data_IF_778044094680
#
_entry.id   IF_778044094680
#
_cell.length_a   1.000
_cell.length_b   1.000
_cell.length_c   1.000
_cell.angle_alpha   90.00
_cell.angle_beta   90.00
_cell.angle_gamma   90.00
#
_symmetry.space_group_name_H-M   'P 1'
#
loop_
_entity.id
_entity.type
_entity.pdbx_description
1 polymer ?
#
# COMPACT_ATOMS: atom_id res chain seq x y z
N UNK A 1 5.65 2.73 0.13
CA UNK A 1 6.00 4.37 1.18
C UNK A 1 5.27 4.13 1.87
N UNK A 2 5.77 4.02 3.36
CA UNK A 2 5.25 3.80 4.82
C UNK A 2 5.52 5.41 5.28
N UNK A 3 4.23 6.02 6.04
CA UNK A 3 4.10 7.10 6.58
C UNK A 3 3.74 6.91 8.24
N UNK A 4 4.96 7.39 9.45
CA UNK A 4 4.52 7.56 10.47
C UNK A 4 4.44 8.82 11.22
N UNK A 5 3.06 9.45 10.96
CA UNK A 5 3.10 10.78 11.11
C UNK A 5 4.40 11.96 10.29
N UNK A 6 5.18 12.64 10.95
CA UNK A 6 6.04 13.78 10.01
C UNK A 6 7.17 12.64 9.21
N UNK A 7 7.34 11.53 9.48
CA UNK A 7 7.78 10.57 9.00
C UNK A 7 8.20 9.85 8.30
N UNK A 8 8.50 9.74 6.99
CA UNK A 8 8.30 8.59 5.59
C UNK A 8 9.37 7.98 5.35
N UNK A 9 9.05 6.92 5.30
CA UNK A 9 10.00 5.47 4.82
C UNK A 9 9.72 5.58 3.45
N UNK A 10 10.59 5.00 2.21
CA UNK A 10 10.64 5.10 1.15
C UNK A 10 11.33 3.42 0.71
N UNK A 11 10.83 2.14 0.54
CA UNK A 11 11.01 1.13 0.41
C UNK A 11 11.20 0.86 -0.97
N UNK A 12 12.57 0.83 -1.80
CA UNK A 12 12.13 0.86 -3.14
C UNK A 12 12.09 -0.96 -3.37
N UNK A 13 12.60 -1.18 -4.70
CA UNK A 13 12.64 -2.32 -4.85
C UNK A 13 13.49 -2.88 -6.05
N UNK A 14 13.45 -4.37 -6.51
CA UNK A 14 13.26 -4.98 -7.82
C UNK A 14 12.34 -4.62 -8.77
N UNK A 15 12.41 -5.09 -10.16
CA UNK A 15 10.97 -4.66 -10.97
C UNK A 15 10.33 -5.61 -11.05
N UNK A 16 10.07 -6.68 -9.58
CA UNK A 16 9.25 -8.16 -9.63
C UNK A 16 8.72 -8.28 -8.29
N UNK A 17 9.27 -7.85 -6.58
CA UNK A 17 8.28 -7.71 -5.76
C UNK A 17 8.68 -6.77 -4.97
N UNK A 18 8.10 -6.71 -3.30
CA UNK A 18 8.95 -5.86 -2.46
C UNK A 18 9.79 -6.79 -1.23
N UNK A 19 10.57 -6.99 -0.77
CA UNK A 19 11.77 -7.69 -0.28
C UNK A 19 11.45 -7.09 1.40
N UNK A 20 9.95 -7.41 1.51
CA UNK A 20 9.62 -7.05 2.68
C UNK A 20 8.73 -8.25 3.25
N UNK A 21 9.38 -9.30 4.43
CA UNK A 21 8.55 -10.43 4.85
C UNK A 21 7.81 -10.06 5.58
N UNK A 22 6.31 -10.81 5.92
CA UNK A 22 4.89 -10.57 6.58
C UNK A 22 5.42 -9.78 7.66
N UNK A 23 6.93 -10.71 8.57
CA UNK A 23 7.53 -10.28 9.97
C UNK A 23 7.60 -8.59 9.97
N UNK A 24 8.16 -8.14 8.96
CA UNK A 24 8.61 -7.31 8.87
C UNK A 24 7.32 -6.12 8.59
N UNK A 25 6.54 -6.24 8.07
CA UNK A 25 5.73 -5.57 7.85
C UNK A 25 4.72 -5.45 8.94
N UNK A 26 4.36 -7.02 10.00
CA UNK A 26 3.80 -6.54 11.12
C UNK A 26 4.90 -5.41 12.08
N UNK A 27 6.01 -5.46 11.97
CA UNK A 27 6.71 -4.63 12.68
C UNK A 27 6.74 -3.27 12.58
N UNK A 28 6.86 -3.03 11.25
CA UNK A 28 6.50 -1.54 11.18
C UNK A 28 4.89 -1.15 11.20
N UNK A 29 3.39 -2.21 11.33
CA UNK A 29 2.33 -1.75 11.63
C UNK A 29 2.02 -1.67 13.23
N UNK A 30 3.11 -2.38 13.97
CA UNK A 30 3.24 -2.18 15.69
C UNK A 30 3.52 -1.38 15.88
N UNK A 31 4.68 -0.45 14.94
CA UNK A 31 5.59 0.70 15.49
C UNK A 31 4.62 2.04 15.06
N UNK A 32 3.46 1.81 14.51
CA UNK A 32 2.63 2.84 14.09
C UNK A 32 2.75 3.75 12.59
N UNK A 33 3.39 2.39 12.14
CA UNK A 33 3.59 2.90 10.56
C UNK A 33 2.28 2.67 9.87
N UNK A 34 1.62 3.30 8.66
CA UNK A 34 0.75 3.22 8.20
C UNK A 34 1.13 2.86 6.19
N UNK A 35 0.83 1.95 5.11
CA UNK A 35 1.06 1.71 3.89
C UNK A 35 0.40 3.31 3.44
N UNK A 36 0.74 3.78 2.64
CA UNK A 36 0.94 5.26 2.30
C UNK A 36 0.62 5.39 0.80
N UNK A 37 1.42 4.71 -0.11
CA UNK A 37 1.83 4.42 -1.20
C UNK A 37 2.47 3.63 -1.75
N UNK A 38 2.04 3.31 -3.34
CA UNK A 38 2.54 1.56 -4.12
C UNK A 38 2.56 1.96 -5.27
N UNK A 39 3.78 1.51 -6.41
CA UNK A 39 3.28 2.16 -7.72
C UNK A 39 4.04 1.04 -8.47
N UNK A 40 3.35 0.41 -9.53
CA UNK A 40 3.99 -0.65 -10.21
C UNK A 40 5.03 -0.35 -11.21
N UNK A 41 5.87 -0.97 -11.81
CA UNK A 41 6.99 -0.82 -12.51
C UNK A 41 6.09 -0.27 -14.24
N UNK A 42 5.22 -1.85 -14.30
CA UNK A 42 4.89 -1.47 -15.08
C UNK A 42 3.50 -0.22 -16.17
N UNK A 43 3.35 0.49 -14.53
CA UNK A 43 2.30 1.10 -14.61
C UNK A 43 0.65 0.48 -14.51
N UNK A 44 1.00 -0.65 -14.10
CA UNK A 44 -0.32 -1.34 -13.53
C UNK A 44 -0.95 -0.22 -12.02
N UNK A 45 -2.52 0.08 -12.40
CA UNK A 45 -3.30 0.78 -11.59
C UNK A 45 -4.23 -0.34 -10.44
N UNK A 46 -4.06 -1.45 -10.67
CA UNK A 46 -4.83 -2.36 -9.72
C UNK A 46 -4.12 -3.30 -8.65
N UNK A 47 -4.69 -3.64 -7.61
CA UNK A 47 -4.28 -4.57 -6.92
C UNK A 47 -4.17 -5.80 -6.98
N UNK A 48 -2.91 -6.29 -6.76
CA UNK A 48 -2.29 -7.59 -6.87
C UNK A 48 -2.81 -8.63 -5.32
N UNK A 49 -2.83 -9.61 -5.25
CA UNK A 49 -2.77 -10.19 -4.30
C UNK A 49 -2.05 -9.83 -2.62
N UNK A 50 -0.81 -9.60 -3.44
CA UNK A 50 -0.12 -9.17 -2.35
C UNK A 50 -0.47 -7.91 -1.65
N UNK A 51 -0.48 -7.10 -2.53
CA UNK A 51 -1.21 -5.94 -2.48
C UNK A 51 -2.41 -5.80 -0.92
N UNK A 52 -3.14 -6.42 -1.55
CA UNK A 52 -4.41 -7.01 -0.45
C UNK A 52 -3.79 -7.43 1.02
N UNK A 53 -2.89 -8.35 1.08
CA UNK A 53 -2.11 -8.90 1.80
C UNK A 53 -1.52 -8.16 2.78
N UNK A 54 -0.37 -7.07 2.46
CA UNK A 54 0.09 -6.42 2.78
C UNK A 54 -0.95 -4.86 3.87
N UNK A 55 -2.02 -4.72 3.09
CA UNK A 55 -3.06 -3.59 3.19
C UNK A 55 -3.78 -4.43 4.58
N UNK A 56 -3.80 -5.79 4.63
CA UNK A 56 -4.54 -6.42 5.54
C UNK A 56 -3.72 -6.45 7.08
N UNK A 57 -2.45 -6.40 6.90
CA UNK A 57 -1.13 -6.03 8.45
C UNK A 57 -1.38 -4.91 9.11
N UNK A 58 -2.23 -3.47 7.89
CA UNK A 58 -1.98 -2.35 8.73
C UNK A 58 -3.76 -1.96 9.30
N UNK A 59 -3.50 -1.02 10.08
CA UNK A 59 -4.83 -0.54 10.13
C UNK A 59 -5.45 0.52 9.31
N UNK A 60 -6.11 0.49 8.57
CA UNK A 60 -7.08 1.47 7.84
C UNK A 60 -6.09 1.88 6.90
N UNK A 61 -5.14 1.32 6.15
CA UNK A 61 -4.79 1.93 5.26
C UNK A 61 -5.36 1.47 3.91
N UNK A 62 -4.83 2.36 2.91
CA UNK A 62 -5.69 2.25 1.70
C UNK A 62 -4.35 3.25 0.97
N UNK A 63 -3.95 2.70 -0.47
CA UNK A 63 -3.46 3.50 -1.72
C UNK A 63 -4.17 3.82 -2.61
N UNK A 64 -3.97 5.47 -2.59
CA UNK A 64 -4.63 5.94 -3.95
C UNK A 64 -3.61 6.06 -5.11
N UNK A 65 -3.81 5.73 -6.61
CA UNK A 65 -2.90 5.59 -7.27
C UNK A 65 -2.76 7.17 -8.25
N UNK A 66 -2.31 7.44 -8.28
CA UNK A 66 -1.93 9.11 -9.30
C UNK A 66 -2.39 8.95 -10.72
N UNK A 67 -2.93 8.71 -11.16
CA UNK A 67 -3.79 9.16 -12.40
C UNK A 67 -5.37 8.20 -12.86
N UNK A 68 -6.00 9.26 -12.68
CA UNK A 68 -7.57 9.29 -13.54
C UNK A 68 -8.53 8.37 -12.92
N UNK A 69 -9.53 8.90 -12.25
CA UNK A 69 -10.74 8.76 -12.00
C UNK A 69 -10.49 7.38 -11.05
N UNK A 70 -10.20 7.51 -10.31
CA UNK A 70 -10.45 6.76 -8.79
C UNK A 70 -9.89 5.19 -8.41
N UNK A 71 -8.54 5.16 -8.82
CA UNK A 71 -8.15 3.45 -8.05
C UNK A 71 -7.89 3.48 -7.14
N UNK A 72 -8.48 3.64 -6.26
CA UNK A 72 -8.30 3.09 -4.91
C UNK A 72 -7.98 1.82 -4.36
N UNK A 73 -7.24 1.10 -3.70
CA UNK A 73 -7.58 -0.27 -3.36
C UNK A 73 -6.98 -0.16 -1.74
N UNK A 74 -8.23 -0.91 -0.90
CA UNK A 74 -8.02 -1.48 0.31
C UNK A 74 -7.72 -2.94 0.76
N UNK A 75 -7.85 -3.72 1.82
CA UNK A 75 -7.83 -4.63 2.49
C UNK A 75 -8.90 -5.82 1.77
N UNK A 76 -9.21 -4.97 1.16
CA UNK A 76 -10.49 -6.28 0.10
C UNK A 76 -10.25 -6.36 -1.12
N UNK A 77 -9.55 -5.10 -1.70
CA UNK A 77 -9.21 -4.79 -3.52
C UNK A 77 -9.45 -3.93 -3.82
N UNK A 78 -9.42 -3.95 -5.30
CA UNK A 78 -9.54 -2.82 -5.83
C UNK A 78 -11.37 -1.85 -5.45
N UNK A 79 -10.85 -0.83 -5.04
CA UNK A 79 -12.41 0.36 -4.74
C UNK A 79 -12.81 0.89 -6.21
N UNK A 80 -13.67 0.43 -6.91
CA UNK A 80 -14.15 1.12 -8.25
C UNK A 80 -15.26 1.93 -7.52
N UNK A 81 -14.84 3.23 -7.30
CA UNK A 81 -15.93 4.09 -6.24
C UNK A 81 -15.76 4.97 -5.38
N UNK A 82 -15.58 6.22 -5.64
CA UNK A 82 -16.17 7.43 -4.54
C UNK A 82 -15.47 7.13 -3.09
N UNK A 83 -13.81 7.80 -3.15
CA UNK A 83 -13.44 8.42 -2.42
C UNK A 83 -14.72 9.22 -1.08
N UNK A 84 -15.24 8.46 -0.14
CA UNK A 84 -15.56 8.88 1.07
C UNK A 84 -14.20 9.54 2.52
N UNK A 85 -14.71 10.95 2.65
CA UNK A 85 -13.43 11.53 3.72
C UNK A 85 -13.66 10.37 5.01
#
# INVERSE_FOLDING_TARGET
MFRNGDRTLIIRDTERQVPLTEAQLRKLADEGWRWSAHSHPDGTIYSSEGDVKVLGLFKNSAIITPNTKRGQFDKNGDVLGGWLP
#
